data_IF_765140374666
#
_entry.id   IF_765140374666
#
_cell.length_a   1.000
_cell.length_b   1.000
_cell.length_c   1.000
_cell.angle_alpha   90.00
_cell.angle_beta   90.00
_cell.angle_gamma   90.00
#
_symmetry.space_group_name_H-M   'P 1'
#
loop_
_entity.id
_entity.type
_entity.pdbx_description
1 polymer ?
#
# COMPACT_ATOMS: atom_id res chain seq x y z
N UNK A 1 11.46 1.62 -22.82
CA UNK A 1 10.62 1.76 -21.76
C UNK A 1 9.68 0.13 -21.88
N UNK A 2 9.92 -0.92 -20.66
CA UNK A 2 9.54 -1.95 -20.63
C UNK A 2 7.51 -1.72 -20.10
N UNK A 3 6.61 -2.34 -21.03
CA UNK A 3 4.95 -2.29 -20.80
C UNK A 3 5.01 -2.12 -19.22
N UNK A 4 3.90 -1.31 -18.47
CA UNK A 4 3.96 -1.63 -17.18
C UNK A 4 2.44 -1.98 -16.66
N UNK A 5 2.75 -3.07 -16.09
CA UNK A 5 1.05 -4.19 -15.99
C UNK A 5 1.38 -4.87 -14.46
N UNK A 6 -0.03 -4.74 -13.82
CA UNK A 6 -0.30 -5.47 -12.20
C UNK A 6 -1.44 -5.72 -12.26
N UNK A 7 -1.85 -5.97 -10.98
CA UNK A 7 -3.35 -5.72 -10.24
C UNK A 7 -3.41 -5.56 -9.21
N UNK A 8 -4.37 -5.44 -8.26
CA UNK A 8 -4.91 -5.36 -7.12
C UNK A 8 -4.73 -6.69 -6.03
N UNK A 9 -3.65 -6.47 -5.24
CA UNK A 9 -2.66 -7.48 -4.47
C UNK A 9 -3.54 -7.17 -3.18
N UNK A 10 -4.01 -8.50 -2.43
CA UNK A 10 -3.94 -8.19 -0.67
C UNK A 10 -2.65 -8.23 0.08
N UNK A 11 -2.69 -7.47 1.14
CA UNK A 11 -1.77 -6.83 2.02
C UNK A 11 -1.71 -7.68 3.17
N UNK A 12 -2.94 -8.75 2.99
CA UNK A 12 -3.18 -9.47 4.10
C UNK A 12 -1.84 -10.32 4.86
N UNK A 13 -0.88 -10.71 3.88
CA UNK A 13 0.25 -11.14 4.14
C UNK A 13 1.51 -10.80 4.37
N UNK A 14 1.18 -9.89 4.20
CA UNK A 14 2.73 -8.53 4.14
C UNK A 14 3.25 -7.97 3.18
N UNK A 15 4.24 -7.12 3.11
CA UNK A 15 4.63 -6.39 1.67
C UNK A 15 5.34 -7.42 0.59
N UNK A 16 6.41 -8.42 1.47
CA UNK A 16 6.62 -9.24 0.57
C UNK A 16 6.23 -10.39 0.12
N UNK A 17 5.00 -10.98 0.85
CA UNK A 17 4.22 -11.94 0.08
C UNK A 17 3.56 -11.18 -1.24
N UNK A 18 2.86 -9.97 -1.42
CA UNK A 18 2.60 -9.50 -2.52
C UNK A 18 3.72 -9.01 -3.67
N UNK A 19 5.12 -8.97 -3.58
CA UNK A 19 6.02 -9.03 -4.11
C UNK A 19 5.93 -10.47 -4.97
N UNK A 20 6.15 -11.72 -4.11
CA UNK A 20 5.89 -12.74 -4.44
C UNK A 20 4.48 -12.85 -5.46
N UNK A 21 3.58 -12.56 -5.07
CA UNK A 21 2.36 -12.94 -5.85
C UNK A 21 2.25 -12.12 -6.92
N UNK A 22 2.80 -10.84 -7.08
CA UNK A 22 3.29 -9.91 -8.33
C UNK A 22 4.22 -10.22 -9.33
N UNK A 23 5.00 -11.53 -9.02
CA UNK A 23 6.22 -12.24 -9.48
C UNK A 23 5.43 -13.72 -9.97
N UNK A 24 4.60 -14.34 -9.80
CA UNK A 24 3.80 -15.52 -9.83
C UNK A 24 2.67 -15.33 -11.09
N UNK A 25 2.21 -13.59 -10.75
CA UNK A 25 1.11 -13.33 -11.88
C UNK A 25 2.09 -12.60 -13.01
N UNK A 26 3.13 -12.65 -13.26
CA UNK A 26 4.05 -12.17 -14.35
C UNK A 26 3.61 -10.71 -14.33
N UNK A 27 3.37 -9.71 -13.12
CA UNK A 27 3.44 -8.59 -13.39
C UNK A 27 4.71 -7.44 -13.37
N UNK A 28 5.01 -6.23 -13.40
CA UNK A 28 6.00 -5.79 -13.23
C UNK A 28 5.48 -4.48 -12.21
N UNK A 29 4.25 -4.05 -11.34
CA UNK A 29 3.49 -3.18 -10.62
C UNK A 29 2.58 -3.93 -10.16
N UNK A 30 2.34 -3.22 -8.66
CA UNK A 30 0.53 -3.84 -8.15
C UNK A 30 0.45 -2.68 -7.33
N UNK A 31 -1.12 -2.70 -6.84
CA UNK A 31 -1.43 -1.77 -6.41
C UNK A 31 -2.37 -2.30 -4.67
N UNK A 32 -2.11 -1.83 -3.31
CA UNK A 32 -2.68 -2.65 -2.60
C UNK A 32 -3.30 -1.58 -1.38
N UNK A 33 -4.27 -1.92 -0.75
CA UNK A 33 -4.78 -1.15 0.55
C UNK A 33 -3.98 -1.04 1.51
N UNK A 34 -3.72 0.23 1.84
CA UNK A 34 -2.82 0.56 3.33
C UNK A 34 -3.70 -0.05 4.36
N UNK A 35 -5.27 -0.11 4.25
CA UNK A 35 -6.04 -0.91 5.79
C UNK A 35 -7.67 -1.77 5.28
N UNK A 36 -8.14 -2.28 6.18
CA UNK A 36 -9.22 -2.91 5.55
C UNK A 36 -10.05 -2.11 4.98
N UNK A 37 -10.51 -2.31 3.72
CA UNK A 37 -11.28 -1.35 2.73
C UNK A 37 -12.37 -1.20 3.32
N UNK A 38 -12.92 -2.06 4.13
CA UNK A 38 -14.41 -2.61 4.70
C UNK A 38 -14.72 -1.62 6.24
N UNK A 39 -13.41 -1.44 6.63
CA UNK A 39 -13.29 -0.92 8.72
C UNK A 39 -12.14 -0.18 8.75
N UNK A 40 -11.27 -0.17 8.00
CA UNK A 40 -10.49 1.09 8.05
C UNK A 40 -9.68 0.26 9.21
N UNK A 41 -9.60 -1.00 10.06
CA UNK A 41 -9.12 -1.49 10.88
C UNK A 41 -7.31 -1.53 10.00
N UNK A 42 -6.27 -1.05 10.83
CA UNK A 42 -4.99 -1.63 10.01
C UNK A 42 -4.58 -2.32 10.92
N UNK A 43 -3.56 -2.79 10.24
CA UNK A 43 -2.09 -3.96 11.06
C UNK A 43 -1.44 -3.38 11.53
N UNK A 44 -0.52 -3.53 12.42
CA UNK A 44 0.45 -3.54 12.54
C UNK A 44 1.75 -3.55 11.81
N UNK A 45 2.60 -2.17 11.45
CA UNK A 45 3.89 -1.84 10.29
C UNK A 45 4.82 -3.26 11.13
N UNK A 46 5.08 -3.75 10.05
CA UNK A 46 6.10 -4.49 10.34
C UNK A 46 7.22 -4.31 9.39
N UNK A 47 8.34 -3.59 10.34
CA UNK A 47 9.62 -3.19 9.75
C UNK A 47 10.58 -3.93 8.92
N UNK A 48 10.80 -4.96 9.58
CA UNK A 48 11.36 -6.03 8.89
C UNK A 48 11.24 -6.94 7.67
N UNK A 49 9.48 -6.94 7.40
CA UNK A 49 8.93 -6.95 5.82
C UNK A 49 9.07 -6.00 5.13
N UNK A 50 8.93 -4.88 5.61
CA UNK A 50 8.55 -3.85 4.62
C UNK A 50 10.40 -3.08 4.08
N UNK A 51 11.49 -3.63 4.80
CA UNK A 51 12.94 -3.28 4.84
C UNK A 51 13.36 -4.81 3.35
N UNK A 52 12.93 -5.93 3.43
CA UNK A 52 13.08 -6.64 2.75
C UNK A 52 12.68 -6.67 1.37
N UNK A 53 10.86 -6.25 1.67
CA UNK A 53 10.20 -5.92 0.44
C UNK A 53 11.44 -4.32 -0.56
N UNK A 54 11.40 -3.68 0.06
CA UNK A 54 12.43 -1.95 -0.26
C UNK A 54 14.02 -2.95 -1.12
N UNK A 55 14.22 -3.75 -0.22
CA UNK A 55 15.73 -4.36 -1.23
C UNK A 55 15.59 -5.24 -1.94
N UNK A 56 13.79 -6.39 -2.06
CA UNK A 56 13.53 -7.16 -3.19
C UNK A 56 13.27 -5.82 -4.33
N UNK A 57 12.38 -5.08 -4.36
CA UNK A 57 12.02 -4.03 -5.80
C UNK A 57 13.25 -3.50 -5.95
N UNK A 58 14.31 -3.12 -5.19
CA UNK A 58 15.53 -2.41 -6.09
C UNK A 58 16.28 -3.59 -6.88
N UNK A 59 15.95 -4.66 -6.77
CA UNK A 59 17.26 -6.04 -7.08
C UNK A 59 16.47 -5.94 -8.72
N UNK A 60 15.10 -6.24 -8.60
CA UNK A 60 14.03 -6.77 -9.75
C UNK A 60 13.48 -5.48 -10.62
N UNK A 61 14.17 -4.53 -11.02
CA UNK A 61 13.17 -3.37 -11.69
C UNK A 61 12.08 -2.90 -11.42
N UNK A 62 11.33 -3.36 -10.51
CA UNK A 62 9.71 -2.93 -10.44
C UNK A 62 9.24 -1.80 -10.62
N UNK A 63 8.65 -1.30 -11.59
CA UNK A 63 7.89 -0.10 -11.70
C UNK A 63 6.91 0.18 -10.42
N UNK A 64 6.60 1.48 -10.17
CA UNK A 64 6.25 1.67 -9.21
C UNK A 64 4.98 1.36 -8.90
N UNK A 65 5.13 1.21 -7.14
CA UNK A 65 3.48 0.12 -6.89
C UNK A 65 3.01 1.73 -6.30
N UNK A 66 1.82 0.92 -6.31
CA UNK A 66 0.55 1.84 -5.60
C UNK A 66 -0.20 1.53 -4.32
N UNK A 67 -0.59 2.62 -3.43
CA UNK A 67 -1.06 2.14 -2.01
C UNK A 67 -2.74 3.04 -2.49
N UNK A 68 -3.14 2.61 -2.40
CA UNK A 68 -4.89 2.91 -2.51
C UNK A 68 -5.66 3.63 -1.33
N UNK A 69 -5.74 4.03 -1.26
CA UNK A 69 -7.02 4.92 0.31
C UNK A 69 -7.99 3.40 0.62
N UNK A 70 -8.57 3.11 1.73
CA UNK A 70 -9.65 2.30 1.85
C UNK A 70 -10.95 3.42 1.65
N UNK A 71 -12.32 3.06 1.08
CA UNK A 71 -13.26 3.31 0.55
C UNK A 71 -14.08 3.87 1.52
N UNK A 72 -13.30 4.11 3.17
CA UNK A 72 -14.02 4.45 4.57
C UNK A 72 -13.88 6.16 4.41
N UNK A 73 -12.64 6.19 3.54
CA UNK A 73 -11.93 7.91 3.69
C UNK A 73 -13.41 8.41 3.24
N UNK A 74 -13.73 9.41 3.76
CA UNK A 74 -14.82 10.82 3.33
C UNK A 74 -14.14 11.83 3.96
N UNK A 75 -13.12 12.91 3.50
CA UNK A 75 -13.37 13.60 3.92
C UNK A 75 -13.86 15.07 3.26
N UNK A 76 -15.15 15.09 2.24
CA UNK A 76 -16.07 16.33 2.18
C UNK A 76 -17.37 15.58 2.90
N UNK A 77 -17.18 14.81 3.90
CA UNK A 77 -17.96 14.28 4.70
C UNK A 77 -18.77 16.03 4.97
N UNK A 78 -20.56 15.93 5.22
CA UNK A 78 -21.47 16.31 6.04
C UNK A 78 -21.10 16.17 7.77
N UNK A 79 -20.62 15.04 8.57
CA UNK A 79 -20.57 14.75 9.28
C UNK A 79 -18.89 15.06 9.94
N UNK A 80 -18.71 15.61 10.65
CA UNK A 80 -17.28 16.09 11.05
C UNK A 80 -15.92 15.27 11.54
N UNK A 81 -17.18 14.18 12.71
CA UNK A 81 -16.26 13.35 13.27
C UNK A 81 -15.49 11.88 11.80
N UNK A 82 -16.44 12.13 10.80
CA UNK A 82 -15.84 10.92 9.72
C UNK A 82 -14.89 12.49 8.34
N UNK A 83 -14.72 13.31 8.91
CA UNK A 83 -13.63 13.89 8.01
C UNK A 83 -12.62 13.83 9.24
N UNK A 84 -12.46 14.21 10.49
CA UNK A 84 -11.44 13.86 11.27
C UNK A 84 -10.85 12.98 11.16
N UNK A 85 -11.56 11.37 11.49
CA UNK A 85 -11.31 10.01 11.06
C UNK A 85 -10.67 10.02 9.61
N UNK A 86 -11.15 10.56 8.42
CA UNK A 86 -10.05 10.83 7.28
C UNK A 86 -8.76 11.42 7.14
N UNK A 87 -8.91 12.34 8.00
CA UNK A 87 -7.34 13.25 8.17
C UNK A 87 -6.37 12.50 8.86
N UNK A 88 -6.71 11.98 10.25
CA UNK A 88 -6.43 11.03 10.90
C UNK A 88 -5.59 9.93 10.42
N UNK A 89 -6.35 9.14 10.02
CA UNK A 89 -5.60 7.89 9.44
C UNK A 89 -5.43 7.86 8.22
N UNK A 90 -5.44 8.87 7.47
CA UNK A 90 -4.62 9.29 6.10
C UNK A 90 -3.23 9.79 6.51
N UNK A 91 -2.85 10.63 7.33
CA UNK A 91 -2.05 11.21 7.90
C UNK A 91 -1.65 10.08 8.35
N UNK A 92 -1.58 8.95 9.02
CA UNK A 92 -0.80 7.70 9.67
C UNK A 92 -0.94 7.05 8.08
N UNK A 93 -1.42 6.45 7.31
CA UNK A 93 -1.39 5.88 6.48
C UNK A 93 0.09 6.56 5.65
N UNK A 94 -0.10 8.07 4.95
CA UNK A 94 1.48 8.99 4.46
C UNK A 94 2.85 8.72 5.67
N UNK A 95 2.24 8.29 6.79
CA UNK A 95 3.69 8.37 7.66
C UNK A 95 4.20 7.22 7.61
N UNK A 96 3.71 6.07 7.49
CA UNK A 96 4.23 4.71 6.64
C UNK A 96 4.76 4.63 5.90
N UNK A 97 4.24 5.63 4.46
CA UNK A 97 4.49 5.53 3.32
C UNK A 97 5.71 5.86 2.94
N UNK A 98 6.26 6.78 3.64
CA UNK A 98 7.43 7.21 3.55
C UNK A 98 8.58 6.47 4.01
N UNK A 99 8.42 5.04 4.50
CA UNK A 99 9.47 4.00 4.62
C UNK A 99 9.76 3.37 3.14
N UNK A 100 8.90 3.65 2.43
CA UNK A 100 9.09 3.42 0.69
C UNK A 100 9.78 4.79 -0.02
N UNK A 101 9.56 5.96 0.41
CA UNK A 101 9.77 7.03 -0.28
C UNK A 101 11.06 6.81 -1.92
N UNK A 102 11.92 5.65 -1.40
CA UNK A 102 12.81 5.58 -2.47
C UNK A 102 12.32 4.33 -3.89
N UNK A 103 10.79 3.77 -3.04
CA UNK A 103 10.06 2.50 -4.33
C UNK A 103 8.43 3.17 -4.57
N UNK A 104 8.15 3.86 -4.18
CA UNK A 104 6.66 4.16 -3.79
C UNK A 104 6.93 5.56 -4.56
#
# INVERSE_FOLDING_TARGET
MSFTIGCHLSSSKGFVAMYDQMLEVGGNTFQYFSRNPRGSSKKNFDQADAEQFTHLMRQNDLATIICHAPYTYNPASATERVREFARMAMAEDLAELKHFDDVL
#
